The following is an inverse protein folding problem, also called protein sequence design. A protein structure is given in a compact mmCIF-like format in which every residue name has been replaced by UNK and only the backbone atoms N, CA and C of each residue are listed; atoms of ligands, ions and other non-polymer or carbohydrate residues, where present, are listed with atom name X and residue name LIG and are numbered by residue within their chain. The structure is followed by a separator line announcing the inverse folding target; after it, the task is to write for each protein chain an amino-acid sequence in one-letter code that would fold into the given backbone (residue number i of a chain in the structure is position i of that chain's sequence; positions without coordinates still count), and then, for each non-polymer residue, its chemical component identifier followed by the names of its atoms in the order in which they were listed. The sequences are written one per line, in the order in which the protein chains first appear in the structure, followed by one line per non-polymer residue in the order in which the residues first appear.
data_IF_771087544522
#
_entry.id   IF_771087544522
#
_cell.length_a   1.000
_cell.length_b   1.000
_cell.length_c   1.000
_cell.angle_alpha   90.00
_cell.angle_beta   90.00
_cell.angle_gamma   90.00
#
_symmetry.space_group_name_H-M   'P 1'
#
loop_
_entity.id
_entity.type
_entity.pdbx_description
1 polymer ?
#
# COMPACT_ATOMS: atom_id res chain seq x y z
N UNK A 1 11.70 -32.82 -10.11
CA UNK A 1 10.64 -31.50 -11.06
C UNK A 1 10.41 -30.49 -10.12
N UNK A 2 10.54 -29.55 -9.81
CA UNK A 2 9.58 -28.33 -8.88
C UNK A 2 8.77 -28.44 -8.40
N UNK A 3 7.80 -29.24 -9.63
CA UNK A 3 6.48 -29.66 -8.85
C UNK A 3 6.18 -30.20 -7.96
N UNK A 4 7.72 -31.22 -7.59
CA UNK A 4 7.62 -32.93 -6.86
C UNK A 4 7.00 -32.08 -5.63
N UNK A 5 5.66 -33.56 -5.14
CA UNK A 5 5.20 -33.16 -3.74
C UNK A 5 4.38 -31.86 -3.29
N UNK A 6 4.17 -31.26 -4.14
CA UNK A 6 3.70 -29.92 -4.20
C UNK A 6 2.08 -30.12 -4.79
N UNK A 7 0.95 -29.65 -3.80
CA UNK A 7 -0.93 -29.57 -4.56
C UNK A 7 -0.58 -29.26 -5.95
N UNK A 8 -1.58 -29.78 -6.95
CA UNK A 8 -1.60 -29.90 -8.26
C UNK A 8 -2.29 -28.30 -8.97
N UNK A 9 -2.61 -27.95 -7.93
CA UNK A 9 -3.26 -26.44 -8.44
C UNK A 9 -1.86 -24.96 -8.64
N UNK A 10 -0.60 -25.84 -7.28
CA UNK A 10 0.59 -24.95 -7.23
C UNK A 10 1.53 -25.36 -8.38
N UNK A 11 1.65 -26.89 -8.55
CA UNK A 11 2.35 -27.47 -9.31
C UNK A 11 2.14 -27.44 -10.79
N UNK A 12 0.47 -26.58 -10.93
CA UNK A 12 0.21 -26.24 -12.31
C UNK A 12 0.65 -24.82 -13.05
N UNK A 13 0.99 -24.08 -11.99
CA UNK A 13 1.39 -22.61 -12.04
C UNK A 13 3.28 -22.97 -12.94
N UNK A 14 3.72 -24.40 -12.44
CA UNK A 14 5.26 -24.08 -12.01
C UNK A 14 5.97 -24.42 -13.63
N UNK A 15 6.86 -23.92 -13.87
CA UNK A 15 7.34 -24.47 -15.22
C UNK A 15 7.95 -25.95 -15.45
N UNK A 16 7.73 -26.94 -16.23
CA UNK A 16 7.50 -28.01 -16.50
C UNK A 16 8.64 -28.75 -16.52
N UNK A 17 9.93 -28.12 -16.92
CA UNK A 17 11.07 -28.75 -17.51
C UNK A 17 12.68 -28.26 -16.16
N UNK A 18 13.41 -28.96 -16.48
CA UNK A 18 14.69 -29.09 -15.63
C UNK A 18 15.58 -27.26 -15.83
N UNK A 19 15.69 -26.84 -16.24
CA UNK A 19 16.20 -25.41 -16.54
C UNK A 19 15.25 -24.14 -16.47
N UNK A 20 14.38 -24.58 -16.02
CA UNK A 20 13.51 -23.15 -15.74
C UNK A 20 13.07 -22.40 -14.88
N UNK A 21 14.23 -21.95 -13.89
CA UNK A 21 13.59 -21.21 -13.20
C UNK A 21 14.66 -19.76 -13.88
N UNK A 22 16.03 -19.99 -14.73
CA UNK A 22 16.48 -19.10 -15.69
C UNK A 22 17.64 -18.71 -14.46
N UNK A 23 18.51 -20.06 -13.80
CA UNK A 23 19.43 -19.39 -12.66
C UNK A 23 20.92 -18.87 -13.25
N UNK A 24 20.73 -17.90 -14.58
CA UNK A 24 21.61 -17.33 -15.30
C UNK A 24 22.03 -16.01 -14.61
N UNK A 25 23.01 -15.44 -13.42
CA UNK A 25 23.15 -14.17 -13.43
C UNK A 25 24.42 -13.06 -13.96
N UNK A 26 24.57 -12.24 -13.86
CA UNK A 26 25.94 -11.34 -14.26
C UNK A 26 26.89 -11.52 -13.03
N UNK A 27 27.93 -12.01 -13.09
CA UNK A 27 28.89 -12.33 -12.37
C UNK A 27 28.89 -11.33 -11.50
N UNK A 28 29.52 -9.97 -12.36
CA UNK A 28 29.93 -8.97 -11.86
C UNK A 28 28.74 -8.29 -11.03
N UNK A 29 27.39 -8.95 -10.64
CA UNK A 29 26.58 -7.74 -10.08
C UNK A 29 26.17 -9.03 -8.78
N UNK A 30 25.89 -10.24 -8.79
CA UNK A 30 25.74 -11.80 -7.82
C UNK A 30 27.04 -12.37 -8.34
N UNK A 31 27.58 -12.40 -7.27
CA UNK A 31 29.01 -13.39 -7.38
C UNK A 31 28.44 -14.93 -7.41
N UNK A 32 29.17 -15.96 -8.24
CA UNK A 32 28.72 -17.00 -8.29
C UNK A 32 28.80 -17.88 -7.36
N UNK A 33 29.34 -17.98 -6.18
CA UNK A 33 29.27 -18.45 -5.05
C UNK A 33 27.96 -18.47 -4.27
N UNK A 34 27.18 -16.96 -4.52
CA UNK A 34 25.88 -16.68 -3.88
C UNK A 34 24.92 -17.37 -4.95
N UNK A 35 25.02 -17.71 -6.56
CA UNK A 35 24.48 -18.23 -7.50
C UNK A 35 24.51 -19.48 -7.03
N UNK A 36 25.66 -20.43 -6.38
CA UNK A 36 25.65 -21.74 -6.27
C UNK A 36 24.59 -22.06 -5.06
N UNK A 37 24.37 -21.13 -4.06
CA UNK A 37 23.83 -21.22 -2.91
C UNK A 37 21.99 -21.44 -3.37
N UNK A 38 21.68 -20.46 -4.33
CA UNK A 38 20.56 -20.55 -4.77
C UNK A 38 19.94 -21.86 -5.40
N UNK A 39 20.78 -22.27 -6.22
CA UNK A 39 20.86 -23.78 -7.13
C UNK A 39 21.41 -25.01 -6.12
N UNK A 40 21.84 -24.97 -5.13
CA UNK A 40 21.75 -25.68 -4.21
C UNK A 40 20.12 -25.88 -3.22
N UNK A 41 19.80 -24.92 -2.73
CA UNK A 41 18.31 -24.63 -2.58
C UNK A 41 17.27 -25.45 -3.29
N UNK A 42 17.30 -24.91 -4.44
CA UNK A 42 16.22 -25.44 -5.86
C UNK A 42 16.87 -26.95 -5.88
N UNK A 43 17.50 -27.84 -6.13
CA UNK A 43 18.62 -28.93 -6.15
C UNK A 43 17.26 -29.81 -4.27
N UNK A 44 17.71 -28.81 -3.40
CA UNK A 44 17.20 -29.50 -2.46
C UNK A 44 16.00 -29.65 -2.17
N UNK A 45 15.09 -28.61 -2.55
CA UNK A 45 13.73 -28.45 -2.67
C UNK A 45 12.79 -29.41 -3.95
N UNK A 46 13.74 -29.86 -4.79
CA UNK A 46 13.32 -30.36 -6.30
C UNK A 46 12.91 -32.14 -5.34
N UNK A 47 13.88 -32.51 -3.95
CA UNK A 47 14.32 -33.45 -3.67
C UNK A 47 14.99 -34.53 -5.13
N UNK A 48 15.83 -33.66 -5.38
CA UNK A 48 16.99 -34.22 -6.30
C UNK A 48 18.48 -34.73 -5.85
N UNK A 49 18.24 -35.89 -5.25
CA UNK A 49 19.54 -35.99 -4.57
C UNK A 49 20.93 -36.59 -5.09
N UNK A 50 20.65 -36.62 -6.71
CA UNK A 50 22.10 -37.62 -7.49
C UNK A 50 23.03 -37.25 -7.50
N UNK A 51 23.21 -36.18 -6.70
CA UNK A 51 24.85 -35.47 -6.11
C UNK A 51 25.24 -36.77 -4.81
N UNK A 52 24.75 -37.83 -4.32
CA UNK A 52 24.86 -38.33 -3.12
C UNK A 52 24.55 -37.99 -2.17
N UNK A 53 24.85 -37.71 -0.30
CA UNK A 53 24.78 -37.10 0.44
C UNK A 53 25.41 -35.50 0.78
N UNK A 54 25.33 -34.89 -0.18
CA UNK A 54 26.25 -33.71 -0.18
C UNK A 54 25.30 -32.41 0.51
N UNK A 55 23.73 -32.70 0.66
CA UNK A 55 22.77 -31.77 1.32
C UNK A 55 23.44 -31.39 2.67
N UNK A 56 24.26 -30.85 2.88
CA UNK A 56 24.38 -30.53 4.44
C UNK A 56 22.94 -30.29 5.23
N UNK A 57 22.73 -29.41 4.69
CA UNK A 57 21.44 -28.51 5.23
C UNK A 57 20.11 -28.80 4.39
N UNK A 58 18.80 -29.00 5.24
CA UNK A 58 17.38 -29.19 4.26
C UNK A 58 16.63 -27.56 3.83
N UNK A 59 16.34 -28.15 2.48
CA UNK A 59 15.75 -27.54 1.59
C UNK A 59 15.58 -25.55 2.07
N UNK A 60 14.35 -25.95 3.09
CA UNK A 60 13.93 -24.20 4.22
C UNK A 60 14.98 -23.91 4.37
N UNK A 61 16.04 -24.29 5.30
CA UNK A 61 17.26 -23.79 5.39
C UNK A 61 18.28 -23.08 4.63
N UNK A 62 18.41 -24.31 3.65
CA UNK A 62 19.02 -23.46 2.41
C UNK A 62 18.22 -22.42 1.53
N UNK A 63 16.85 -22.20 1.40
CA UNK A 63 16.02 -21.27 0.68
C UNK A 63 16.36 -19.77 1.96
N UNK A 64 16.11 -19.70 2.99
CA UNK A 64 16.63 -18.74 3.92
C UNK A 64 17.54 -18.06 4.35
N UNK A 65 18.81 -18.86 3.89
CA UNK A 65 19.80 -18.61 3.86
C UNK A 65 20.24 -17.74 2.15
N UNK A 66 19.73 -18.07 0.92
CA UNK A 66 19.30 -17.70 0.05
C UNK A 66 18.89 -16.02 0.13
N UNK A 67 17.69 -16.25 0.83
CA UNK A 67 16.98 -15.16 0.75
C UNK A 67 17.99 -13.83 2.01
N UNK A 68 18.04 -14.59 3.18
CA UNK A 68 19.37 -13.44 3.83
C UNK A 68 20.56 -12.92 3.16
N UNK A 69 20.97 -13.85 2.05
CA UNK A 69 22.16 -13.14 1.56
C UNK A 69 21.57 -12.18 0.31
N UNK A 70 20.66 -12.44 -0.04
CA UNK A 70 19.89 -11.48 -0.80
C UNK A 70 19.35 -10.16 -0.72
N UNK A 71 19.23 -10.29 0.69
CA UNK A 71 18.85 -9.27 1.60
C UNK A 71 19.90 -8.03 1.93
N UNK A 72 21.53 -8.56 1.93
CA UNK A 72 22.47 -7.96 2.23
C UNK A 72 22.69 -7.39 0.78
N UNK A 73 22.59 -7.95 0.19
CA UNK A 73 22.38 -7.32 -1.26
C UNK A 73 21.61 -6.53 -1.87
N UNK A 74 20.25 -6.90 -1.65
CA UNK A 74 19.39 -5.46 -1.63
C UNK A 74 19.62 -4.47 -0.86
N UNK A 75 20.34 -4.02 0.50
CA UNK A 75 20.82 -3.31 1.87
C UNK A 75 21.89 -2.52 1.39
N UNK A 76 22.91 -2.83 0.76
CA UNK A 76 24.48 -2.60 0.42
C UNK A 76 24.48 -1.05 -0.21
N UNK A 77 23.33 -0.49 -0.50
CA UNK A 77 23.57 0.22 -1.36
C UNK A 77 22.14 1.15 -1.60
N UNK A 78 22.22 2.30 -1.82
CA UNK A 78 20.86 3.11 -2.08
C UNK A 78 19.59 2.14 -3.21
N UNK A 79 18.73 2.41 -2.89
CA UNK A 79 17.34 1.31 -3.84
C UNK A 79 17.63 1.65 -4.98
N UNK A 80 17.84 2.78 -5.56
CA UNK A 80 17.40 3.45 -7.03
C UNK A 80 18.72 2.52 -7.92
N UNK A 81 20.29 2.31 -7.11
CA UNK A 81 21.25 1.72 -7.46
C UNK A 81 21.63 0.16 -7.24
N UNK A 82 20.31 0.01 -6.36
CA UNK A 82 20.19 -2.10 -6.38
C UNK A 82 20.29 -2.22 -8.04
N UNK A 83 21.16 -3.30 -8.39
CA UNK A 83 20.80 -3.81 -8.93
C UNK A 83 19.25 -4.66 -9.45
N UNK A 84 18.77 -4.86 -10.37
CA UNK A 84 17.57 -5.77 -10.61
C UNK A 84 17.64 -7.51 -10.67
N UNK A 85 19.74 -7.98 -11.12
CA UNK A 85 19.70 -8.96 -11.11
C UNK A 85 19.87 -9.28 -9.41
N UNK A 86 19.90 -8.78 -8.43
CA UNK A 86 19.87 -9.08 -6.96
C UNK A 86 18.17 -8.72 -6.49
N UNK A 87 17.58 -7.87 -7.41
CA UNK A 87 15.86 -8.63 -6.67
C UNK A 87 15.65 -9.28 -7.81
N UNK A 88 15.81 -9.66 -8.98
CA UNK A 88 15.55 -10.73 -9.72
C UNK A 88 16.25 -12.15 -9.13
N UNK A 89 17.35 -12.43 -8.14
CA UNK A 89 17.62 -13.50 -6.82
C UNK A 89 17.02 -13.46 -5.83
N UNK A 90 16.84 -12.35 -5.27
CA UNK A 90 15.78 -12.46 -4.14
C UNK A 90 14.25 -12.96 -4.00
N UNK A 91 13.57 -12.44 -5.70
CA UNK A 91 12.32 -13.16 -6.09
C UNK A 91 12.32 -14.48 -6.37
N UNK A 92 13.08 -14.74 -6.87
CA UNK A 92 13.78 -16.17 -6.77
C UNK A 92 13.48 -17.70 -5.82
N UNK A 93 14.63 -16.53 -4.82
CA UNK A 93 15.35 -17.14 -3.60
C UNK A 93 13.32 -17.19 -2.72
N UNK A 94 12.49 -16.53 -2.72
CA UNK A 94 11.36 -16.15 -1.84
C UNK A 94 10.74 -17.17 -3.01
N UNK A 95 10.24 -17.56 -4.03
CA UNK A 95 9.62 -18.41 -4.74
C UNK A 95 10.13 -19.90 -3.64
N UNK A 96 11.25 -20.10 -3.76
CA UNK A 96 11.78 -21.46 -3.50
C UNK A 96 11.68 -21.90 -1.87
N UNK A 97 11.69 -20.91 -1.12
CA UNK A 97 11.29 -20.37 0.47
C UNK A 97 9.91 -20.84 0.39
N UNK A 98 9.07 -20.27 -0.03
CA UNK A 98 7.56 -20.40 -0.13
C UNK A 98 6.64 -21.89 -1.20
N UNK A 99 7.63 -22.38 -1.87
CA UNK A 99 7.85 -23.57 -2.61
C UNK A 99 8.03 -24.70 -1.00
N UNK A 100 9.01 -24.59 -0.73
CA UNK A 100 9.60 -25.44 1.03
C UNK A 100 8.26 -25.64 1.83
N UNK A 101 7.73 -24.61 2.31
CA UNK A 101 6.34 -24.21 3.36
C UNK A 101 4.91 -24.81 2.79
N UNK A 102 5.30 -24.82 1.64
CA UNK A 102 4.01 -25.51 0.92
C UNK A 102 3.82 -27.03 0.60
N UNK A 103 5.31 -27.08 0.64
CA UNK A 103 5.41 -28.69 0.81
C UNK A 103 4.99 -29.50 2.14
N UNK A 104 5.40 -28.80 2.94
CA UNK A 104 5.15 -29.07 4.77
C UNK A 104 3.48 -29.49 5.01
N UNK A 105 2.93 -27.74 4.17
CA UNK A 105 1.31 -28.45 3.94
C UNK A 105 0.27 -28.14 5.06
N UNK A 106 0.85 -27.75 6.41
CA UNK A 106 0.50 -26.91 7.51
C UNK A 106 -0.28 -25.69 7.34
N UNK A 107 -1.11 -25.14 8.16
CA UNK A 107 -1.96 -23.91 7.67
C UNK A 107 -0.59 -22.80 8.24
N UNK A 108 0.17 -22.93 9.09
CA UNK A 108 1.06 -22.20 9.84
C UNK A 108 2.05 -21.68 8.32
N UNK A 109 2.52 -22.72 7.47
CA UNK A 109 3.48 -23.17 6.45
C UNK A 109 2.80 -22.16 5.61
N UNK A 110 1.44 -22.35 5.13
CA UNK A 110 0.91 -21.87 3.99
C UNK A 110 1.25 -20.42 4.53
N UNK A 111 0.59 -19.92 5.74
CA UNK A 111 0.89 -18.53 6.21
C UNK A 111 2.43 -17.89 5.82
N UNK A 112 3.36 -18.27 6.33
CA UNK A 112 4.49 -17.87 5.80
C UNK A 112 5.00 -18.29 4.22
N UNK A 113 4.54 -19.23 3.50
CA UNK A 113 4.25 -19.32 1.99
C UNK A 113 4.46 -17.75 1.41
N UNK A 114 2.77 -17.66 2.01
CA UNK A 114 2.39 -15.94 0.92
C UNK A 114 3.06 -14.68 1.83
N UNK A 115 3.84 -14.81 3.07
CA UNK A 115 4.75 -13.58 3.28
C UNK A 115 6.12 -14.31 3.08
N UNK A 116 6.83 -15.09 2.08
CA UNK A 116 7.76 -15.18 1.33
C UNK A 116 7.27 -15.11 -0.13
N UNK A 117 6.14 -15.28 -0.30
CA UNK A 117 5.57 -14.53 -1.71
C UNK A 117 5.45 -12.77 -1.97
N UNK A 118 5.09 -12.26 -0.95
CA UNK A 118 4.79 -11.12 -0.48
C UNK A 118 6.28 -10.17 -0.66
N UNK A 119 7.38 -10.82 0.24
CA UNK A 119 8.50 -10.34 0.59
C UNK A 119 9.18 -10.22 -1.02
N UNK A 120 9.01 -11.60 -1.49
CA UNK A 120 9.21 -11.38 -3.36
C UNK A 120 8.55 -10.19 -4.05
N UNK A 121 7.41 -10.28 -3.96
CA UNK A 121 7.02 -9.15 -4.51
C UNK A 121 7.45 -7.16 -4.58
N UNK A 122 7.61 -7.50 -3.09
CA UNK A 122 8.16 -6.03 -2.13
C UNK A 122 9.54 -5.79 -2.43
N UNK A 123 10.40 -6.94 -2.63
CA UNK A 123 11.64 -6.75 -2.63
C UNK A 123 12.08 -6.87 -3.37
N UNK A 124 11.74 -8.14 -4.81
CA UNK A 124 12.05 -8.73 -5.87
C UNK A 124 11.74 -7.89 -7.21
N UNK A 125 12.00 -8.84 -8.29
CA UNK A 125 11.95 -8.12 -9.70
C UNK A 125 10.68 -8.90 -10.17
N UNK A 126 10.27 -8.86 -10.51
CA UNK A 126 8.63 -9.50 -11.72
C UNK A 126 9.61 -10.77 -12.46
N UNK A 127 9.27 -12.11 -11.86
CA UNK A 127 9.96 -13.62 -12.46
C UNK A 127 8.57 -14.65 -13.11
N UNK A 128 9.02 -14.86 -14.26
CA UNK A 128 7.84 -16.09 -14.35
C UNK A 128 6.73 -15.39 -14.74
N UNK A 129 6.38 -14.36 -15.22
CA UNK A 129 5.24 -13.91 -15.86
C UNK A 129 4.32 -13.98 -13.87
N UNK A 130 4.79 -12.88 -13.45
CA UNK A 130 4.18 -12.65 -11.83
C UNK A 130 3.75 -14.19 -11.11
N UNK A 131 4.72 -15.25 -10.93
CA UNK A 131 4.17 -16.62 -10.43
C UNK A 131 4.41 -16.22 -8.92
N UNK A 132 5.06 -15.49 -8.30
CA UNK A 132 4.12 -15.17 -6.64
C UNK A 132 2.96 -14.48 -6.57
N UNK A 133 2.71 -13.65 -7.70
CA UNK A 133 1.11 -13.23 -7.44
C UNK A 133 0.01 -14.14 -7.43
N UNK A 134 0.87 -14.99 -8.69
CA UNK A 134 -0.49 -16.13 -8.96
C UNK A 134 -0.47 -17.14 -7.72
N UNK A 135 0.92 -17.58 -7.11
CA UNK A 135 0.87 -18.56 -5.98
C UNK A 135 0.32 -17.99 -4.98
N UNK A 136 0.00 -16.67 -4.50
CA UNK A 136 -0.60 -15.88 -3.38
C UNK A 136 -2.14 -16.58 -3.48
N UNK A 137 -2.44 -15.73 -4.76
CA UNK A 137 -3.81 -16.01 -5.42
C UNK A 137 -4.54 -17.73 -4.92
N UNK A 138 -3.60 -18.35 -5.26
CA UNK A 138 -3.96 -19.66 -4.97
C UNK A 138 -3.91 -20.32 -3.59
N UNK A 139 -2.88 -19.59 -2.55
CA UNK A 139 -2.87 -19.65 -1.14
C UNK A 139 -3.98 -19.17 -0.53
N UNK A 140 -4.16 -17.93 -1.06
CA UNK A 140 -5.64 -17.44 -0.58
C UNK A 140 -6.54 -18.03 -0.48
N UNK A 141 -6.57 -18.42 -1.64
CA UNK A 141 -8.03 -19.56 -1.49
C UNK A 141 -8.12 -20.89 -0.84
N UNK A 142 -7.01 -20.95 -0.54
CA UNK A 142 -6.66 -22.40 0.29
C UNK A 142 -7.08 -21.75 1.72
N UNK A 143 -6.16 -20.67 2.17
CA UNK A 143 -6.42 -20.35 4.00
C UNK A 143 -8.13 -19.68 3.64
N UNK A 144 -8.47 -19.14 2.71
CA UNK A 144 -10.31 -18.83 3.11
C UNK A 144 -11.22 -19.93 3.21
N UNK A 145 -10.91 -20.95 2.17
CA UNK A 145 -11.40 -22.27 2.80
C UNK A 145 -11.39 -22.69 4.09
N UNK A 146 -10.30 -22.79 5.14
CA UNK A 146 -10.29 -23.08 5.83
C UNK A 146 -11.27 -22.64 7.04
N UNK A 147 -12.11 -23.10 7.75
CA UNK A 147 -13.27 -22.59 8.64
C UNK A 147 -12.20 -21.30 9.69
N UNK A 148 -12.39 -20.35 9.99
CA UNK A 148 -11.70 -19.84 10.86
C UNK A 148 -12.71 -18.87 11.75
N UNK A 149 -12.91 -18.86 13.51
CA UNK A 149 -13.26 -18.01 14.08
C UNK A 149 -13.60 -16.22 14.05
N UNK A 150 -13.42 -15.85 12.93
CA UNK A 150 -13.38 -14.58 13.26
C UNK A 150 -14.45 -14.01 12.86
N UNK A 151 -15.41 -14.38 13.27
CA UNK A 151 -17.15 -14.08 12.99
C UNK A 151 -17.48 -12.88 13.88
N UNK A 152 -16.13 -13.44 15.23
CA UNK A 152 -16.24 -11.73 16.14
C UNK A 152 -15.84 -10.31 15.48
N UNK A 153 -15.02 -10.36 14.85
CA UNK A 153 -14.60 -8.82 14.02
C UNK A 153 -15.61 -8.09 13.33
N UNK A 154 -16.88 -9.27 12.57
CA UNK A 154 -17.85 -8.66 11.54
C UNK A 154 -18.60 -7.61 12.96
N UNK A 155 -18.87 -8.04 13.93
CA UNK A 155 -19.78 -7.25 15.21
C UNK A 155 -18.97 -6.45 15.56
N UNK A 156 -17.97 -5.72 15.25
CA UNK A 156 -17.10 -4.56 15.33
C UNK A 156 -17.37 -3.57 14.85
N UNK A 157 -17.58 -2.56 15.26
CA UNK A 157 -18.04 -1.37 14.39
C UNK A 157 -16.92 -0.50 13.68
N UNK A 158 -16.81 -0.42 12.58
CA UNK A 158 -16.08 -0.07 11.76
C UNK A 158 -15.55 1.76 12.08
N UNK A 159 -16.85 2.40 13.08
CA UNK A 159 -16.70 4.44 12.58
C UNK A 159 -17.02 4.04 14.56
N UNK A 160 -15.82 3.30 15.31
CA UNK A 160 -15.34 3.35 17.31
C UNK A 160 -14.94 4.85 16.71
N UNK A 161 -15.91 6.12 17.59
CA UNK A 161 -15.33 7.20 17.28
C UNK A 161 -14.28 7.26 18.20
N UNK A 162 -12.97 7.98 18.66
CA UNK A 162 -12.62 8.44 19.55
C UNK A 162 -12.86 9.27 20.53
N UNK A 163 -13.21 8.78 22.01
CA UNK A 163 -13.81 9.85 22.76
C UNK A 163 -13.40 11.42 23.19
N UNK A 164 -11.88 11.49 22.13
CA UNK A 164 -11.56 13.06 22.75
C UNK A 164 -11.45 13.68 21.15
N UNK A 165 -11.97 13.02 20.05
CA UNK A 165 -12.41 13.39 18.58
C UNK A 165 -12.97 14.88 18.51
N UNK A 166 -12.65 15.74 19.00
CA UNK A 166 -13.04 17.26 18.93
C UNK A 166 -13.78 17.35 17.53
N UNK A 167 -15.12 17.24 17.35
CA UNK A 167 -15.70 17.95 16.51
C UNK A 167 -15.32 18.94 15.57
N UNK A 168 -14.66 18.91 15.06
CA UNK A 168 -14.46 20.02 14.04
C UNK A 168 -15.35 20.82 13.22
N UNK A 169 -15.98 21.97 13.96
CA UNK A 169 -16.73 22.69 13.41
C UNK A 169 -16.45 23.48 12.42
N UNK A 170 -17.14 22.99 11.15
CA UNK A 170 -16.64 24.09 9.67
C UNK A 170 -17.30 25.20 9.78
N UNK A 171 -16.55 26.19 9.38
CA UNK A 171 -17.03 27.28 9.07
C UNK A 171 -17.83 27.25 7.52
N UNK A 172 -18.65 27.65 7.48
CA UNK A 172 -19.95 27.67 6.04
C UNK A 172 -18.87 28.57 5.13
N UNK A 173 -18.10 29.39 5.42
CA UNK A 173 -17.25 30.74 4.73
C UNK A 173 -16.79 29.76 3.69
N UNK A 174 -15.81 28.51 4.82
CA UNK A 174 -14.45 27.94 4.22
C UNK A 174 -14.24 26.40 3.65
N UNK A 175 -15.85 26.11 3.94
CA UNK A 175 -16.42 24.76 3.36
C UNK A 175 -16.11 24.69 1.80
N UNK A 176 -15.26 23.36 1.40
CA UNK A 176 -15.37 23.01 0.21
C UNK A 176 -16.47 22.87 -0.73
N UNK A 177 -16.65 23.52 -1.61
CA UNK A 177 -18.21 23.30 -2.28
C UNK A 177 -18.44 21.98 -2.45
N UNK A 178 -19.77 21.39 -2.54
CA UNK A 178 -20.17 19.97 -2.55
C UNK A 178 -21.30 20.15 -3.90
N UNK A 179 -20.87 18.95 -4.50
CA UNK A 179 -21.62 18.74 -5.68
C UNK A 179 -22.04 16.98 -5.87
N UNK A 180 -23.82 17.08 -6.17
CA UNK A 180 -24.14 15.95 -6.42
C UNK A 180 -24.11 15.41 -7.84
N UNK A 181 -23.08 14.28 -8.06
CA UNK A 181 -23.32 13.77 -9.37
C UNK A 181 -22.80 14.89 -10.24
N UNK A 182 -22.02 15.47 -10.65
CA UNK A 182 -21.98 16.73 -11.59
C UNK A 182 -22.11 15.81 -12.69
N UNK A 183 -22.38 16.70 -14.25
CA UNK A 183 -21.52 16.08 -15.46
C UNK A 183 -20.11 15.89 -15.46
N UNK A 184 -19.09 15.65 -16.14
CA UNK A 184 -17.87 15.76 -16.88
C UNK A 184 -17.84 16.81 -16.93
N UNK A 185 -18.02 17.27 -18.46
CA UNK A 185 -17.97 19.01 -18.47
C UNK A 185 -18.24 20.02 -17.04
N UNK A 186 -19.14 20.10 -16.45
CA UNK A 186 -19.38 21.09 -15.24
C UNK A 186 -17.83 20.26 -14.20
N UNK A 187 -17.60 19.04 -14.10
CA UNK A 187 -16.62 18.68 -12.90
C UNK A 187 -15.38 19.78 -13.68
N UNK A 188 -15.17 19.50 -14.92
CA UNK A 188 -13.60 19.55 -15.73
C UNK A 188 -13.73 20.84 -16.02
N UNK A 189 -14.76 22.23 -16.02
CA UNK A 189 -14.97 23.36 -16.43
C UNK A 189 -14.98 24.10 -14.98
N UNK A 190 -15.27 23.57 -14.03
CA UNK A 190 -15.17 24.60 -13.01
C UNK A 190 -14.47 23.78 -11.49
N UNK A 191 -13.78 22.97 -12.12
CA UNK A 191 -13.02 22.40 -10.73
C UNK A 191 -11.67 21.89 -11.22
N UNK A 192 -11.40 20.96 -12.17
CA UNK A 192 -10.31 20.55 -12.74
C UNK A 192 -9.51 21.37 -13.54
N UNK A 193 -10.06 22.13 -14.49
CA UNK A 193 -8.81 23.45 -15.31
C UNK A 193 -8.70 24.85 -14.05
N UNK A 194 -9.76 25.08 -13.69
CA UNK A 194 -9.13 26.27 -12.21
C UNK A 194 -8.79 26.23 -11.05
N UNK A 195 -8.75 24.62 -11.06
CA UNK A 195 -7.98 24.04 -9.50
C UNK A 195 -8.26 24.38 -8.76
N UNK A 196 -9.44 23.63 -8.61
CA UNK A 196 -10.80 24.40 -7.27
C UNK A 196 -11.08 23.16 -6.58
N UNK A 197 -10.53 22.86 -5.55
CA UNK A 197 -10.72 21.53 -4.59
C UNK A 197 -12.76 21.33 -4.79
N UNK A 198 -13.66 20.52 -4.71
CA UNK A 198 -14.58 19.97 -4.79
C UNK A 198 -14.73 18.44 -4.31
N UNK A 199 -15.98 18.87 -2.91
CA UNK A 199 -16.53 17.28 -2.70
C UNK A 199 -17.37 16.65 -3.70
N UNK A 200 -17.01 15.67 -4.04
CA UNK A 200 -18.65 14.83 -4.61
C UNK A 200 -19.24 13.83 -4.30
N UNK A 201 -20.43 13.95 -4.10
CA UNK A 201 -21.32 13.08 -3.74
C UNK A 201 -22.22 12.22 -4.36
N UNK A 202 -22.48 10.91 -3.58
CA UNK A 202 -23.15 10.46 -4.93
C UNK A 202 -23.04 9.18 -5.71
N UNK A 203 -21.27 9.56 -6.16
CA UNK A 203 -20.80 9.49 -7.12
C UNK A 203 -20.18 7.75 -7.29
N UNK A 204 -19.79 7.29 -6.32
CA UNK A 204 -18.79 5.77 -5.69
C UNK A 204 -20.31 5.59 -4.95
N UNK A 205 -21.43 5.92 -4.51
CA UNK A 205 -22.36 4.91 -3.52
C UNK A 205 -22.79 3.90 -4.68
N UNK A 206 -22.41 3.50 -5.33
CA UNK A 206 -22.46 2.33 -6.07
C UNK A 206 -21.11 0.84 -5.95
N UNK A 207 -20.01 1.73 -5.08
CA UNK A 207 -19.23 0.51 -4.38
C UNK A 207 -19.33 -0.53 -3.68
N UNK A 208 -19.58 -2.06 -3.96
CA UNK A 208 -19.46 -2.83 -3.13
C UNK A 208 -18.75 -2.59 -1.84
N UNK A 209 -17.28 -2.10 -1.96
CA UNK A 209 -16.86 -1.23 -0.98
C UNK A 209 -17.50 -0.69 0.13
N UNK A 210 -18.08 0.09 -0.21
CA UNK A 210 -19.51 0.99 0.95
C UNK A 210 -20.08 -0.11 1.83
N UNK A 211 -20.25 -1.30 1.36
CA UNK A 211 -21.35 -2.17 1.93
C UNK A 211 -20.58 -3.44 2.58
N UNK A 212 -19.48 -4.04 1.74
CA UNK A 212 -18.77 -5.39 1.89
C UNK A 212 -17.86 -4.91 3.09
N UNK A 213 -16.86 -3.82 3.25
CA UNK A 213 -15.73 -3.93 4.04
C UNK A 213 -16.40 -3.57 5.33
N UNK A 214 -16.17 -4.78 6.04
CA UNK A 214 -15.61 -4.51 7.33
C UNK A 214 -14.43 -4.70 7.85
N UNK A 215 -14.23 -5.09 9.21
CA UNK A 215 -12.65 -5.12 9.77
C UNK A 215 -12.65 -6.79 9.59
N UNK A 216 -13.61 -7.53 9.78
CA UNK A 216 -13.70 -8.91 9.10
C UNK A 216 -13.79 -9.29 7.74
N UNK A 217 -14.47 -8.47 7.44
CA UNK A 217 -14.02 -8.90 5.88
C UNK A 217 -12.64 -8.81 5.04
N UNK A 218 -12.16 -7.55 5.34
CA UNK A 218 -10.30 -7.19 5.47
C UNK A 218 -9.60 -8.41 5.52
N UNK A 219 -9.79 -8.55 7.05
CA UNK A 219 -8.87 -9.82 7.63
C UNK A 219 -9.08 -10.87 7.21
N UNK A 220 -10.31 -11.06 6.97
CA UNK A 220 -10.75 -12.68 6.20
C UNK A 220 -10.31 -12.45 4.46
N UNK A 221 -10.21 -11.12 3.79
CA UNK A 221 -9.30 -11.17 2.22
C UNK A 221 -8.33 -11.54 2.36
N UNK A 222 -7.95 -10.43 3.28
CA UNK A 222 -6.22 -10.23 2.78
C UNK A 222 -5.45 -10.15 4.13
N UNK A 223 -5.95 -11.20 5.44
CA UNK A 223 -5.34 -10.85 6.87
C UNK A 223 -3.79 -11.44 6.82
N UNK A 224 -3.37 -12.56 5.76
CA UNK A 224 -2.17 -12.86 5.78
C UNK A 224 -1.48 -12.25 5.06
N UNK A 225 -1.55 -10.87 4.11
CA UNK A 225 -0.81 -10.38 3.10
C UNK A 225 0.01 -9.58 4.13
N UNK A 226 1.16 -9.60 3.76
CA UNK A 226 2.17 -8.53 4.71
C UNK A 226 1.85 -7.12 3.60
N UNK A 227 1.72 -6.20 4.40
CA UNK A 227 1.61 -4.53 4.04
C UNK A 227 2.21 -3.85 4.92
N UNK A 228 3.00 -2.96 4.06
CA UNK A 228 3.77 -1.63 4.95
C UNK A 228 2.91 -0.83 6.03
N UNK A 229 3.76 -0.49 7.48
CA UNK A 229 2.96 0.01 8.53
C UNK A 229 4.05 1.29 8.84
N UNK A 230 3.51 2.67 8.79
CA UNK A 230 3.83 3.41 9.46
C UNK A 230 3.84 3.89 10.84
N UNK A 231 4.71 3.42 11.83
CA UNK A 231 4.88 4.00 12.81
C UNK A 231 5.00 5.24 13.55
N UNK A 232 4.35 5.91 14.19
CA UNK A 232 4.54 6.97 14.79
C UNK A 232 3.33 8.04 14.55
N UNK A 233 3.33 9.31 14.91
CA UNK A 233 2.03 10.18 15.13
C UNK A 233 2.02 11.26 13.59
N UNK A 234 3.58 10.80 13.27
CA UNK A 234 3.78 12.00 11.56
C UNK A 234 5.32 11.59 11.40
N UNK A 235 5.25 11.30 10.19
CA UNK A 235 5.92 11.35 9.05
C UNK A 235 7.52 12.43 9.29
N UNK A 236 6.82 13.41 9.78
CA UNK A 236 7.92 14.64 10.01
C UNK A 236 8.75 13.46 11.60
N UNK A 237 8.09 13.07 12.53
CA UNK A 237 8.72 13.24 13.63
C UNK A 237 10.14 12.31 13.57
N UNK A 238 11.12 12.36 14.38
CA UNK A 238 12.05 12.05 14.17
C UNK A 238 12.07 9.99 14.96
N UNK A 239 11.13 9.89 15.19
CA UNK A 239 10.81 8.96 16.01
C UNK A 239 9.48 7.71 15.26
N UNK A 240 9.98 8.30 13.95
CA UNK A 240 8.83 7.70 12.95
C UNK A 240 9.47 6.65 11.89
N UNK A 241 9.08 5.59 11.86
CA UNK A 241 9.42 4.25 11.05
C UNK A 241 8.52 3.77 10.10
N UNK A 242 8.93 3.22 9.45
CA UNK A 242 8.44 1.82 8.95
C UNK A 242 8.37 0.72 8.94
N UNK A 243 7.50 -0.28 9.31
CA UNK A 243 7.69 -1.70 9.12
C UNK A 243 7.23 -2.88 8.52
N UNK A 244 7.28 -3.62 8.01
CA UNK A 244 6.33 -4.93 7.73
C UNK A 244 5.57 -5.98 8.56
N UNK A 245 4.13 -5.84 8.25
CA UNK A 245 3.63 -6.88 9.06
C UNK A 245 2.21 -7.16 8.65
N UNK A 246 1.59 -8.22 8.90
CA UNK A 246 0.69 -8.76 8.02
C UNK A 246 -0.74 -7.96 8.72
N UNK A 247 -1.66 -7.86 7.54
CA UNK A 247 -3.04 -7.53 7.49
C UNK A 247 -3.47 -7.58 9.03
N UNK A 248 -3.79 -9.19 9.09
CA UNK A 248 -4.26 -9.15 10.40
C UNK A 248 -3.44 -8.73 11.66
N UNK A 249 -1.96 -8.83 11.71
CA UNK A 249 -1.51 -7.75 13.22
C UNK A 249 -1.68 -6.67 13.31
N UNK A 250 -1.71 -6.20 11.82
CA UNK A 250 -2.30 -4.55 12.12
C UNK A 250 -3.48 -3.95 12.72
N UNK A 251 -4.59 -4.77 12.21
CA UNK A 251 -5.85 -4.74 12.13
C UNK A 251 -5.84 -4.59 14.02
N UNK A 252 -5.24 -6.00 14.39
CA UNK A 252 -5.52 -6.62 16.26
C UNK A 252 -4.86 -5.49 16.69
N UNK A 253 -3.84 -5.12 16.43
CA UNK A 253 -2.52 -4.31 16.87
C UNK A 253 -2.86 -2.73 17.34
N UNK A 254 -3.05 -2.20 15.76
CA UNK A 254 -3.14 -0.63 15.82
C UNK A 254 -4.75 -0.44 15.73
N UNK A 255 -5.67 -1.42 15.20
CA UNK A 255 -7.23 -0.46 14.99
C UNK A 255 -7.90 -1.45 16.37
N UNK A 256 -7.89 -2.59 16.70
CA UNK A 256 -8.11 -2.73 17.94
C UNK A 256 -7.86 -2.68 18.80
N UNK A 257 -7.05 -3.10 19.18
CA UNK A 257 -6.08 -2.89 20.72
C UNK A 257 -4.90 -1.47 20.83
N UNK A 258 -5.61 -0.24 19.19
CA UNK A 258 -4.71 0.74 19.33
C UNK A 258 -4.75 1.66 20.82
N UNK A 259 -5.64 1.72 22.01
CA UNK A 259 -4.99 2.33 23.06
C UNK A 259 -4.23 1.51 23.96
N UNK A 260 -3.96 0.12 23.63
CA UNK A 260 -2.94 -0.33 24.26
C UNK A 260 -1.40 -0.01 23.79
N UNK A 261 -1.24 0.81 22.27
CA UNK A 261 -0.06 0.75 21.76
C UNK A 261 0.57 1.83 21.69
N UNK A 262 2.02 2.02 22.04
CA UNK A 262 2.51 3.42 22.30
C UNK A 262 2.71 4.23 21.38
N UNK A 263 2.62 3.78 20.11
CA UNK A 263 2.91 4.11 19.38
C UNK A 263 1.39 3.99 18.17
N UNK A 264 1.03 5.13 16.99
CA UNK A 264 0.00 4.82 16.07
C UNK A 264 0.71 4.59 14.82
N UNK A 265 -0.61 3.18 14.09
CA UNK A 265 0.16 3.16 13.24
C UNK A 265 -1.05 2.72 12.31
N UNK A 266 0.47 3.41 10.63
CA UNK A 266 -0.82 3.82 9.78
C UNK A 266 -0.72 3.03 8.76
N UNK A 267 -1.49 2.42 8.06
CA UNK A 267 -1.12 1.35 6.35
C UNK A 267 -1.93 2.82 5.70
N UNK A 268 -0.29 3.61 5.08
CA UNK A 268 -0.49 4.85 4.25
C UNK A 268 -0.07 4.26 2.93
N UNK A 269 -0.74 4.85 1.78
CA UNK A 269 -0.19 5.56 0.52
C UNK A 269 0.76 4.13 -0.08
N UNK A 270 -0.60 3.03 0.15
CA UNK A 270 0.10 1.24 -0.20
C UNK A 270 -1.09 1.12 -1.41
N UNK A 271 -0.19 0.73 -2.40
CA UNK A 271 -0.73 0.47 -3.55
C UNK A 271 -1.84 -1.53 -3.69
N UNK A 272 -2.38 -1.54 -2.54
CA UNK A 272 -3.02 -2.53 -2.00
C UNK A 272 -3.93 -3.22 -2.86
N UNK A 273 -4.64 -3.09 -3.98
CA UNK A 273 -5.40 -3.18 -4.83
C UNK A 273 -4.71 -4.31 -5.95
N UNK A 274 -3.47 -3.34 -6.07
CA UNK A 274 -3.14 -4.71 -7.36
C UNK A 274 -1.81 -5.71 -6.41
N UNK A 275 -1.63 -5.57 -4.96
CA UNK A 275 -1.57 -6.58 -4.13
C UNK A 275 -2.97 -7.90 -4.08
N UNK A 276 -4.24 -7.24 -3.81
CA UNK A 276 -5.09 -7.79 -3.44
C UNK A 276 -6.25 -7.59 -4.85
N UNK A 277 -6.38 -8.51 -5.72
CA UNK A 277 -7.49 -8.14 -6.52
C UNK A 277 -8.62 -8.54 -6.66
N UNK A 278 -9.08 -8.91 -5.07
CA UNK A 278 -10.51 -9.39 -4.71
C UNK A 278 -10.80 -7.70 -4.15
N UNK A 279 -10.12 -7.07 -3.40
CA UNK A 279 -10.67 -5.90 -3.02
C UNK A 279 -10.08 -4.71 -4.12
N UNK A 280 -9.63 -4.77 -5.23
CA UNK A 280 -9.77 -3.95 -6.63
C UNK A 280 -11.06 -4.40 -7.28
N UNK A 281 -11.56 -5.32 -6.98
CA UNK A 281 -13.06 -5.72 -7.60
C UNK A 281 -14.09 -5.11 -7.03
N UNK A 282 -13.75 -4.31 -5.65
CA UNK A 282 -14.92 -3.99 -4.90
C UNK A 282 -14.82 -2.26 -4.76
N UNK A 283 -13.95 -2.08 -6.27
CA UNK A 283 -14.14 -0.36 -6.37
C UNK A 283 -13.63 -0.02 -7.63
N UNK A 284 -14.19 0.83 -8.39
CA UNK A 284 -14.17 1.46 -9.41
C UNK A 284 -13.31 2.75 -9.92
N UNK A 285 -12.60 2.80 -10.76
CA UNK A 285 -11.87 4.04 -10.85
C UNK A 285 -13.06 5.61 -11.15
N UNK A 286 -13.14 6.38 -10.43
CA UNK A 286 -14.01 7.39 -10.96
C UNK A 286 -14.08 8.17 -12.14
N UNK A 287 -15.06 8.52 -12.63
CA UNK A 287 -14.92 8.79 -14.17
C UNK A 287 -14.22 9.80 -14.63
N UNK A 288 -14.46 10.60 -13.26
CA UNK A 288 -13.66 12.01 -13.28
C UNK A 288 -12.11 12.05 -13.59
N UNK A 289 -11.39 10.88 -13.96
CA UNK A 289 -10.18 10.62 -13.75
C UNK A 289 -9.77 10.41 -15.40
N UNK A 290 -11.13 10.35 -16.25
CA UNK A 290 -11.12 9.96 -18.02
C UNK A 290 -10.77 11.41 -18.43
N UNK A 291 -10.54 12.87 -17.66
CA UNK A 291 -10.16 13.79 -17.77
C UNK A 291 -9.01 14.59 -17.57
N UNK A 292 -8.21 14.93 -18.24
CA UNK A 292 -6.80 15.65 -17.87
C UNK A 292 -7.12 17.13 -18.47
N UNK A 293 -6.15 18.09 -17.77
CA UNK A 293 -6.15 19.05 -17.93
C UNK A 293 -5.80 19.71 -19.50
N UNK A 294 -5.15 18.74 -20.06
CA UNK A 294 -5.12 18.99 -21.43
C UNK A 294 -6.12 18.88 -22.78
N UNK A 295 -5.99 19.60 -23.60
CA UNK A 295 -7.08 19.06 -24.47
C UNK A 295 -6.21 18.76 -25.76
N UNK A 296 -6.52 17.29 -26.45
CA UNK A 296 -5.76 16.37 -27.24
C UNK A 296 -4.45 16.72 -28.11
N UNK A 297 -3.43 15.96 -28.01
CA UNK A 297 -2.20 15.84 -28.93
C UNK A 297 -1.19 15.39 -28.27
N UNK A 298 -0.50 14.75 -28.73
CA UNK A 298 0.58 13.58 -29.25
C UNK A 298 2.18 13.82 -28.15
N UNK A 299 1.96 14.93 -27.47
CA UNK A 299 3.11 15.15 -26.60
C UNK A 299 3.29 14.37 -25.31
N UNK A 300 3.68 13.00 -25.53
CA UNK A 300 3.90 12.19 -24.49
C UNK A 300 5.27 12.43 -23.32
N UNK A 301 5.07 13.52 -22.48
CA UNK A 301 6.11 13.56 -21.90
C UNK A 301 5.46 14.78 -20.62
N UNK A 302 5.97 13.72 -19.30
CA UNK A 302 5.54 13.58 -18.08
C UNK A 302 4.30 13.32 -17.41
N UNK A 303 3.70 12.25 -17.96
CA UNK A 303 2.34 11.48 -17.08
C UNK A 303 1.86 10.19 -17.23
N UNK A 304 1.91 9.34 -16.42
CA UNK A 304 1.72 7.93 -16.51
C UNK A 304 0.11 8.06 -17.04
N UNK A 305 -0.06 7.12 -18.35
CA UNK A 305 -1.77 7.15 -18.26
C UNK A 305 -2.41 6.15 -17.05
N UNK A 306 -1.61 5.64 -16.71
CA UNK A 306 -2.30 4.87 -15.90
C UNK A 306 -2.35 5.56 -14.24
N UNK A 307 -3.80 5.02 -13.80
CA UNK A 307 -4.14 5.83 -12.35
C UNK A 307 -3.24 4.73 -11.41
N UNK A 308 -2.77 5.51 -10.33
CA UNK A 308 -2.34 5.06 -9.12
C UNK A 308 -3.37 5.23 -8.18
N UNK A 309 -3.32 3.68 -7.90
CA UNK A 309 -4.69 3.48 -6.87
C UNK A 309 -3.95 2.80 -5.33
N UNK A 310 -4.16 4.05 -4.03
CA UNK A 310 -3.62 3.90 -2.88
C UNK A 310 -4.62 3.56 -2.10
N UNK A 311 -4.17 3.21 -0.89
CA UNK A 311 -5.35 2.50 0.39
C UNK A 311 -4.54 3.55 1.63
N UNK A 312 -5.43 3.70 2.34
CA UNK A 312 -5.60 4.54 3.21
C UNK A 312 -5.90 4.18 4.70
N UNK A 313 -5.42 2.98 5.21
CA UNK A 313 -6.22 2.90 6.51
C UNK A 313 -5.56 2.79 7.64
N UNK A 314 -6.38 3.11 8.88
CA UNK A 314 -5.82 3.28 10.00
C UNK A 314 -6.33 3.81 11.11
N UNK A 315 -6.18 3.54 12.36
CA UNK A 315 -7.07 4.25 13.77
C UNK A 315 -7.80 5.38 13.72
N UNK A 316 -8.45 6.37 14.27
CA UNK A 316 -9.14 7.18 14.97
C UNK A 316 -7.61 8.43 15.47
N UNK A 317 -7.13 9.40 14.78
CA UNK A 317 -6.42 10.42 15.32
C UNK A 317 -5.33 10.15 14.45
N UNK A 318 -5.36 8.75 13.09
CA UNK A 318 -3.84 8.75 11.85
C UNK A 318 -3.99 10.42 11.72
N UNK A 319 -2.94 10.77 11.27
CA UNK A 319 -2.62 12.14 10.74
C UNK A 319 -1.46 12.29 9.33
N UNK A 320 -2.26 12.79 8.57
CA UNK A 320 -0.84 13.07 7.07
C UNK A 320 -0.60 15.02 7.47
N UNK A 321 0.63 14.98 7.61
CA UNK A 321 0.66 16.26 7.88
C UNK A 321 0.44 17.37 6.12
N UNK A 322 0.52 18.47 7.00
CA UNK A 322 0.46 19.81 5.53
C UNK A 322 1.42 19.19 3.90
N UNK A 323 1.21 18.24 3.05
CA UNK A 323 1.98 18.39 2.48
C UNK A 323 1.15 18.34 0.73
N UNK A 324 1.83 18.21 -0.27
CA UNK A 324 1.06 18.57 -1.86
C UNK A 324 1.71 17.46 -2.60
N UNK A 325 0.82 16.70 -3.32
CA UNK A 325 1.39 15.55 -4.32
C UNK A 325 1.42 16.38 -5.83
N UNK A 326 2.38 15.87 -6.63
CA UNK A 326 2.44 16.19 -8.30
C UNK A 326 1.59 15.85 -8.75
N UNK A 327 0.24 14.96 -8.42
CA UNK A 327 -0.55 14.46 -9.77
C UNK A 327 -2.31 15.41 -8.72
N UNK A 328 -2.64 14.96 -9.47
CA UNK A 328 -4.33 14.80 -9.24
C UNK A 328 -4.95 14.40 -8.11
N UNK A 329 -5.69 14.17 -7.16
CA UNK A 329 -6.23 13.22 -6.30
C UNK A 329 -7.66 13.30 -6.04
N UNK A 330 -8.12 12.20 -6.29
CA UNK A 330 -9.99 11.75 -5.93
C UNK A 330 -9.44 11.15 -4.29
N UNK A 331 -9.80 11.38 -3.58
CA UNK A 331 -9.96 10.73 -2.56
C UNK A 331 -11.12 10.39 -1.89
N UNK A 332 -11.49 8.83 -2.12
CA UNK A 332 -12.78 8.41 -1.70
C UNK A 332 -13.12 7.92 -0.20
N UNK A 333 -13.63 8.43 0.52
CA UNK A 333 -14.15 8.00 2.33
C UNK A 333 -15.24 6.67 2.04
N UNK A 334 -14.21 5.18 2.66
CA UNK A 334 -14.93 4.01 2.00
C UNK A 334 -15.74 3.92 3.50
N UNK A 335 -14.90 3.87 4.83
CA UNK A 335 -15.52 3.77 6.22
C UNK A 335 -15.37 4.80 7.24
N UNK A 336 -15.52 5.42 8.28
CA UNK A 336 -14.72 6.39 8.95
C UNK A 336 -15.02 7.51 8.30
N UNK A 337 -14.64 8.39 8.96
CA UNK A 337 -14.44 9.89 8.62
C UNK A 337 -12.96 10.52 8.83
N UNK A 338 -12.78 11.17 7.67
CA UNK A 338 -11.73 12.56 8.07
C UNK A 338 -12.03 13.90 7.99
N UNK A 339 -11.53 14.79 8.57
CA UNK A 339 -11.17 16.13 8.62
C UNK A 339 -9.95 16.21 7.57
N UNK A 340 -10.30 17.21 6.71
CA UNK A 340 -9.18 17.69 5.38
C UNK A 340 -9.01 18.77 5.27
N UNK A 341 -8.07 20.00 5.47
CA UNK A 341 -7.86 21.48 4.94
C UNK A 341 -6.94 21.18 3.65
N UNK A 342 -7.55 22.48 2.88
CA UNK A 342 -6.73 22.30 1.78
C UNK A 342 -6.28 23.98 1.92
N UNK A 343 -4.96 24.15 1.12
CA UNK A 343 -4.38 25.55 1.41
C UNK A 343 -4.04 25.70 -0.29
N UNK A 344 -4.53 26.60 -1.03
CA UNK A 344 -4.00 26.90 -3.02
C UNK A 344 -2.61 26.70 -2.61
N UNK A 345 -1.80 26.70 -3.94
CA UNK A 345 -0.49 26.57 -4.41
C UNK A 345 -0.28 27.95 -4.30
N UNK A 346 -0.79 29.05 -4.86
CA UNK A 346 -0.83 30.21 -4.43
C UNK A 346 -0.23 30.83 -3.00
N UNK A 347 -0.53 30.00 -2.20
CA UNK A 347 0.00 30.82 -0.30
C UNK A 347 1.41 30.18 -0.07
N UNK A 348 1.99 28.99 -0.92
CA UNK A 348 3.25 28.35 -0.75
C UNK A 348 4.25 28.85 0.24
N UNK A 349 4.18 29.92 0.06
CA UNK A 349 5.43 31.03 0.80
C UNK A 349 4.45 31.11 2.08
N UNK A 350 3.57 31.40 2.24
CA UNK A 350 2.86 31.27 4.18
C UNK A 350 3.13 29.73 4.51
N UNK A 351 3.28 28.95 4.09
CA UNK A 351 3.07 27.07 4.52
C UNK A 351 4.47 26.84 5.13
N UNK A 352 5.47 27.29 4.70
CA UNK A 352 6.90 27.12 5.28
C UNK A 352 7.31 25.54 4.86
N UNK A 353 7.11 25.14 3.57
CA UNK A 353 7.93 23.91 3.29
C UNK A 353 9.51 23.50 3.76
N UNK A 354 10.03 22.73 4.04
CA UNK A 354 11.13 22.18 4.74
C UNK A 354 12.23 22.78 3.21
N UNK A 355 13.23 23.06 3.73
CA UNK A 355 14.39 23.07 2.48
C UNK A 355 15.24 21.95 1.85
N UNK A 356 14.82 20.97 2.53
CA UNK A 356 15.47 19.51 2.01
C UNK A 356 14.55 19.27 1.01
N UNK A 357 15.39 18.57 -0.19
CA UNK A 357 15.10 17.93 -1.38
C UNK A 357 14.32 17.34 -1.26
N UNK A 358 14.11 16.20 -0.27
CA UNK A 358 13.21 15.20 -0.03
C UNK A 358 11.94 15.44 1.16
N UNK A 359 11.74 16.44 1.28
CA UNK A 359 10.87 17.01 1.95
C UNK A 359 9.99 18.55 1.76
N UNK A 360 10.56 19.10 0.68
CA UNK A 360 10.22 20.51 -0.33
C UNK A 360 8.60 20.41 -0.68
N UNK A 361 7.78 19.35 -0.42
CA UNK A 361 6.69 19.37 -0.74
C UNK A 361 6.13 19.07 0.56
N UNK A 362 6.34 19.04 1.93
CA UNK A 362 5.65 18.91 3.55
C UNK A 362 5.67 20.33 3.84
N UNK A 363 5.13 20.67 4.79
CA UNK A 363 5.36 21.96 5.56
C UNK A 363 5.50 21.49 7.25
N UNK A 364 6.55 22.44 7.62
CA UNK A 364 6.81 22.80 8.52
C UNK A 364 5.80 22.94 9.99
N UNK A 365 4.73 22.89 9.35
CA UNK A 365 3.56 23.81 10.38
C UNK A 365 2.68 22.46 10.70
N UNK A 366 2.60 22.21 11.90
CA UNK A 366 1.64 21.78 12.89
C UNK A 366 0.41 22.73 12.16
N UNK A 367 -0.56 22.29 11.78
CA UNK A 367 -1.51 22.61 11.15
C UNK A 367 -3.08 22.79 12.11
N UNK A 368 -3.03 21.68 13.22
CA UNK A 368 -3.93 21.98 14.18
C UNK A 368 -3.27 23.19 15.21
N UNK A 369 -2.05 23.09 15.45
CA UNK A 369 -1.44 23.79 16.87
C UNK A 369 -0.34 24.59 16.10
N UNK A 370 -0.59 25.71 14.82
CA UNK A 370 0.66 26.56 14.58
C UNK A 370 1.52 27.43 15.49
N UNK A 371 2.68 27.22 15.25
CA UNK A 371 4.12 27.68 16.47
C UNK A 371 4.07 29.08 15.23
N UNK A 372 2.74 30.39 15.83
CA UNK A 372 2.80 31.70 15.67
C UNK A 372 3.91 32.53 15.39
N UNK A 373 4.85 32.08 16.64
CA UNK A 373 6.06 32.76 16.93
C UNK A 373 7.36 32.27 15.80
N UNK A 374 7.18 31.44 15.35
CA UNK A 374 8.29 30.90 14.42
C UNK A 374 7.51 30.94 13.01
N UNK A 375 6.39 31.07 12.76
CA UNK A 375 5.58 30.53 11.93
C UNK A 375 4.09 31.73 11.47
N UNK A 376 4.81 32.90 11.45
CA UNK A 376 3.75 33.91 11.37
C UNK A 376 2.80 33.96 10.62
N UNK A 377 3.22 34.18 9.43
CA UNK A 377 2.01 34.14 7.61
C UNK A 377 1.28 33.16 7.69
N UNK A 378 1.78 31.85 8.60
CA UNK A 378 0.75 30.97 8.34
C UNK A 378 -0.93 31.07 8.64
N UNK A 379 -0.67 32.16 9.74
CA UNK A 379 -2.21 32.60 9.62
C UNK A 379 -2.63 33.54 8.85
N UNK A 380 -1.96 33.86 7.88
CA UNK A 380 -2.73 34.76 6.92
C UNK A 380 -3.02 33.77 5.60
N UNK A 381 -3.04 32.19 5.71
CA UNK A 381 -3.02 31.79 4.36
C UNK A 381 -4.46 31.27 4.74
N UNK A 382 -5.16 31.68 3.83
CA UNK A 382 -6.52 31.31 3.21
C UNK A 382 -6.91 29.60 3.14
N UNK A 383 -7.97 29.16 3.18
CA UNK A 383 -7.99 27.47 3.63
C UNK A 383 -9.57 27.34 2.99
N UNK A 384 -9.71 26.01 2.60
CA UNK A 384 -10.98 25.43 2.14
C UNK A 384 -10.86 24.18 3.16
N UNK A 385 -12.07 23.45 4.30
CA UNK A 385 -11.88 22.76 5.24
C UNK A 385 -13.20 21.49 4.70
N UNK A 386 -12.95 20.51 5.13
CA UNK A 386 -14.44 19.23 4.86
C UNK A 386 -14.22 18.16 5.59
N UNK A 387 -15.31 17.49 5.83
CA UNK A 387 -15.24 16.31 6.99
C UNK A 387 -15.92 15.55 5.68
N UNK A 388 -15.11 14.24 5.21
CA UNK A 388 -15.40 13.38 4.41
C UNK A 388 -15.87 12.35 5.49
N UNK A 389 -17.39 11.61 5.03
CA UNK A 389 -17.98 10.97 5.15
C UNK A 389 -17.78 9.61 4.11
N UNK A 390 -18.72 8.40 4.79
CA UNK A 390 -18.45 7.35 3.74
C UNK A 390 -19.20 7.40 2.58
N UNK A 391 -18.77 7.49 1.15
CA UNK A 391 -19.24 7.73 0.11
C UNK A 391 -18.99 8.77 -0.62
N UNK A 392 -18.05 9.75 0.35
CA UNK A 392 -17.45 11.17 -0.10
C UNK A 392 -16.32 11.05 -0.91
N UNK A 393 -16.69 11.83 -1.87
CA UNK A 393 -15.31 11.92 -2.91
C UNK A 393 -14.76 13.43 -2.91
N UNK A 394 -13.35 13.10 -2.31
CA UNK A 394 -12.57 14.92 -2.34
C UNK A 394 -11.80 14.87 -3.70
N UNK A 395 -12.37 15.56 -4.51
CA UNK A 395 -11.04 16.56 -5.53
C UNK A 395 -10.04 17.11 -4.60
N UNK A 396 -8.57 16.88 -4.97
CA UNK A 396 -7.63 17.58 -4.28
C UNK A 396 -6.94 17.64 -5.70
N UNK A 397 -6.81 18.71 -6.47
CA UNK A 397 -6.32 19.15 -7.47
C UNK A 397 -4.77 19.22 -7.08
N UNK A 398 -4.22 18.74 -8.60
CA UNK A 398 -2.63 18.96 -8.35
C UNK A 398 -2.24 20.09 -7.81
N UNK A 399 -0.61 19.73 -6.76
CA UNK A 399 -0.11 20.61 -6.38
C UNK A 399 -0.83 21.26 -4.86
N UNK A 400 -2.03 21.08 -4.75
CA UNK A 400 -3.00 21.37 -3.80
C UNK A 400 -1.98 20.86 -2.61
N UNK A 401 -2.08 22.18 -1.37
CA UNK A 401 -1.52 21.59 -0.15
C UNK A 401 -3.11 21.28 0.78
N UNK A 402 -2.44 19.89 1.35
CA UNK A 402 -3.63 19.26 1.76
C UNK A 402 -3.08 18.45 3.25
N UNK A 403 -3.55 19.22 4.11
CA UNK A 403 -3.28 18.19 5.47
C UNK A 403 -4.86 17.30 5.99
N UNK A 404 -4.64 15.96 7.08
CA UNK A 404 -5.37 15.01 7.12
C UNK A 404 -5.32 14.87 7.92
N UNK A 405 -6.68 14.18 9.04
CA UNK A 405 -6.77 13.78 10.01
C UNK A 405 -8.16 12.99 10.02
N UNK A 406 -7.48 11.78 10.66
CA UNK A 406 -8.90 10.81 11.14
C UNK A 406 -9.64 10.76 12.07
N UNK A 407 -10.83 11.03 12.32
CA UNK A 407 -11.78 11.64 13.69
C UNK A 407 -12.50 9.82 13.88
N UNK A 408 -12.41 8.66 13.17
CA UNK A 408 -12.88 7.49 13.77
C UNK A 408 -11.40 6.67 13.02
N UNK A 409 -11.43 4.96 13.10
CA UNK A 409 -10.65 4.24 12.48
C UNK A 409 -11.67 4.41 11.05
N UNK A 410 -10.87 4.54 9.69
CA UNK A 410 -11.13 5.28 8.75
C UNK A 410 -10.48 3.92 7.70
N UNK A 411 -11.27 3.94 6.28
CA UNK A 411 -10.67 3.56 4.89
C UNK A 411 -10.68 4.30 4.13
N UNK A 412 -9.48 5.11 3.39
CA UNK A 412 -10.09 5.66 2.25
C UNK A 412 -9.34 5.37 0.96
N UNK A 413 -9.50 5.39 -0.35
CA UNK A 413 -9.21 5.11 -1.31
C UNK A 413 -8.55 6.38 -2.17
N UNK A 414 -7.25 6.26 -2.78
CA UNK A 414 -6.99 7.73 -3.80
C UNK A 414 -6.45 7.18 -5.18
N UNK A 415 -7.04 8.11 -5.86
CA UNK A 415 -6.92 8.09 -7.24
C UNK A 415 -6.25 9.16 -7.61
N UNK A 416 -4.75 8.65 -8.30
CA UNK A 416 -3.78 9.67 -8.81
C UNK A 416 -4.07 9.53 -10.34
N UNK A 417 -3.92 10.55 -10.93
CA UNK A 417 -3.80 10.76 -11.88
C UNK A 417 -3.81 12.34 -13.05
N UNK A 418 -3.11 12.64 -14.04
CA UNK A 418 -2.81 13.46 -14.73
C UNK A 418 -3.47 14.36 -15.59
#
# INVERSE_FOLDING_TARGET
MLAAGLPPDVAALLPRGAESLALSFCPSEVPAAVVALLREAVEAQRGDTARGPVNVFPAPELSKAALDVAWEGLNSACWRDVSVEWRRYYALSALVAALCEIKAGKEENLREAVRFCDLGLIMGAAILDNILMRLVAVLQKRLTGLKRSHDQLDDVPCDLKRPDAKVCRLSPERAVPQLVRPSIDTFRRLHLLPAQPVLLQDTVSHWPALTKWSLGYLVRMAGCRTVPVELGSRYTDAHWTQTLMTLQEFVEKYIINAESQATVGYLAQHELFDQIPDLRNDIVIPDYCCVSEREGGEDEEEGSEEVVINAWFGPGGTESPLHHDPQHNILVQVFGQKYVRLYSPEHTDKLYPHPSHLLNNTSQVDVLRPNTCQFPRFTEAPFQEVVLSPGDALFIPRKHWHYVNSLSHSFSVSFWWS
#
